data_IF_037871179352
#
_entry.id   IF_037871179352
#
_cell.length_a   1.000
_cell.length_b   1.000
_cell.length_c   1.000
_cell.angle_alpha   90.00
_cell.angle_beta   90.00
_cell.angle_gamma   90.00
#
_symmetry.space_group_name_H-M   'P 1'
#
loop_
_entity.id
_entity.type
_entity.pdbx_description
1 polymer ?
#
# COMPACT_ATOMS: atom_id res chain seq x y z
N UNK A 1 4.25 -20.37 -1.53
CA UNK A 1 3.24 -18.73 -1.35
C UNK A 1 2.55 -18.91 0.22
N UNK A 2 2.90 -18.30 1.28
CA UNK A 2 2.01 -18.57 2.02
C UNK A 2 0.79 -17.47 2.23
N UNK A 3 -0.46 -17.62 2.61
CA UNK A 3 -1.79 -16.94 2.55
C UNK A 3 -2.16 -17.04 3.99
N UNK A 4 -2.96 -15.59 4.58
CA UNK A 4 -3.49 -15.78 5.94
C UNK A 4 -4.88 -15.06 5.66
N UNK A 5 -5.90 -15.27 5.90
CA UNK A 5 -7.18 -14.63 6.03
C UNK A 5 -7.70 -14.19 6.98
N UNK A 6 -7.64 -12.91 7.21
CA UNK A 6 -8.36 -12.14 8.31
C UNK A 6 -9.44 -11.43 8.05
N UNK A 7 -10.65 -11.69 8.96
CA UNK A 7 -11.92 -10.89 8.72
C UNK A 7 -12.30 -9.88 9.09
N UNK A 8 -12.30 -8.98 7.59
CA UNK A 8 -12.45 -7.55 7.66
C UNK A 8 -13.73 -6.74 9.16
N UNK A 9 -12.95 -5.84 9.87
CA UNK A 9 -13.60 -6.03 10.62
C UNK A 9 -13.16 -4.38 10.93
N UNK A 10 -13.54 -3.06 11.87
CA UNK A 10 -13.40 -1.62 11.78
C UNK A 10 -12.15 -1.64 12.10
N UNK A 11 -11.37 -2.47 12.89
CA UNK A 11 -9.87 -2.15 13.46
C UNK A 11 -8.81 -2.72 12.26
N UNK A 12 -9.39 -3.97 11.09
CA UNK A 12 -8.67 -4.70 10.59
C UNK A 12 -7.57 -4.41 9.80
N UNK A 13 -7.83 -3.03 9.58
CA UNK A 13 -6.81 -1.97 8.83
C UNK A 13 -5.30 -2.16 10.12
N UNK A 14 -5.64 -1.73 10.98
CA UNK A 14 -4.51 -1.48 12.49
C UNK A 14 -3.80 -2.71 12.26
N UNK A 15 -4.44 -3.60 12.43
CA UNK A 15 -4.41 -5.27 13.20
C UNK A 15 -2.94 -5.60 11.76
N UNK A 16 -3.26 -5.80 10.39
CA UNK A 16 -2.87 -5.78 9.58
C UNK A 16 -1.32 -5.23 9.34
N UNK A 17 -1.53 -4.02 9.34
CA UNK A 17 -0.28 -3.17 9.57
C UNK A 17 0.72 -3.27 10.84
N UNK A 18 -0.22 -3.89 11.72
CA UNK A 18 1.43 -4.44 13.29
C UNK A 18 1.71 -5.62 12.64
N UNK A 19 0.88 -6.18 12.08
CA UNK A 19 1.50 -7.88 11.14
C UNK A 19 2.35 -7.36 10.48
N UNK A 20 1.99 -6.61 9.35
CA UNK A 20 3.21 -5.82 8.96
C UNK A 20 4.43 -5.89 8.90
N UNK A 21 4.66 -4.68 10.04
CA UNK A 21 6.04 -4.52 11.11
C UNK A 21 6.47 -5.80 11.59
N UNK A 22 5.77 -6.76 11.91
CA UNK A 22 6.66 -7.63 12.46
C UNK A 22 7.30 -8.71 11.35
N UNK A 23 6.08 -8.97 10.37
CA UNK A 23 7.04 -10.23 9.68
C UNK A 23 7.40 -9.88 8.21
N UNK A 24 7.32 -8.77 8.17
CA UNK A 24 7.74 -7.98 6.74
C UNK A 24 8.67 -6.61 7.06
N UNK A 25 9.73 -6.44 8.40
CA UNK A 25 10.31 -5.02 8.40
C UNK A 25 11.19 -4.56 7.37
N UNK A 26 10.61 -3.88 6.98
CA UNK A 26 11.34 -3.07 5.85
C UNK A 26 11.44 -3.56 4.06
N UNK A 27 10.59 -4.57 4.50
CA UNK A 27 10.45 -5.13 2.83
C UNK A 27 9.25 -4.44 2.14
N UNK A 28 9.34 -4.63 0.55
CA UNK A 28 8.80 -4.22 -0.20
C UNK A 28 7.52 -5.10 -0.50
N UNK A 29 6.31 -4.30 -0.82
CA UNK A 29 5.00 -4.89 -0.86
C UNK A 29 3.97 -4.31 -1.66
N UNK A 30 2.81 -4.82 -1.78
CA UNK A 30 1.59 -4.24 -2.76
C UNK A 30 0.44 -4.14 -1.69
N UNK A 31 -0.28 -3.43 -1.60
CA UNK A 31 -1.33 -3.33 -0.92
C UNK A 31 -2.92 -2.64 -2.09
N UNK A 32 -3.69 -3.94 -2.46
CA UNK A 32 -4.44 -3.88 -3.20
C UNK A 32 -6.02 -3.50 -2.99
N UNK A 33 -6.35 -2.14 -3.29
CA UNK A 33 -7.47 -1.53 -2.62
C UNK A 33 -8.81 -1.49 -3.59
N UNK A 34 -9.90 -1.62 -2.76
CA UNK A 34 -11.06 -1.10 -4.06
C UNK A 34 -11.16 -0.23 -4.41
N UNK A 35 -10.48 0.61 -4.06
CA UNK A 35 -11.20 2.36 -4.46
C UNK A 35 -10.27 3.39 -4.46
N UNK A 36 -9.70 4.02 -5.54
CA UNK A 36 -9.04 5.24 -5.77
C UNK A 36 -8.88 6.12 -4.13
N UNK A 37 -9.83 6.33 -3.55
CA UNK A 37 -10.21 7.31 -2.64
C UNK A 37 -9.40 5.87 -1.14
N UNK A 38 -9.60 4.49 -1.31
CA UNK A 38 -9.21 3.68 -0.31
C UNK A 38 -7.77 3.92 -0.41
N UNK A 39 -6.82 3.63 -1.21
CA UNK A 39 -5.51 4.04 -1.34
C UNK A 39 -5.22 4.98 -0.84
N UNK A 40 -5.88 6.17 -1.07
CA UNK A 40 -5.13 7.08 -0.33
C UNK A 40 -5.37 7.03 1.11
N UNK A 41 -6.03 6.25 1.77
CA UNK A 41 -6.71 6.22 2.84
C UNK A 41 -5.82 5.20 3.50
N UNK A 42 -5.21 4.13 2.87
CA UNK A 42 -4.22 3.03 3.34
C UNK A 42 -2.87 3.79 3.31
N UNK A 43 -2.63 4.22 2.51
CA UNK A 43 -1.38 4.78 2.37
C UNK A 43 -0.84 5.59 3.77
N UNK A 44 -1.91 6.68 3.81
CA UNK A 44 -1.62 7.39 4.71
C UNK A 44 -1.64 6.94 6.45
N UNK A 45 -2.83 5.80 5.76
CA UNK A 45 -2.49 4.66 8.00
C UNK A 45 -1.21 4.42 7.87
N UNK A 46 -0.62 3.72 6.72
CA UNK A 46 0.60 3.42 7.00
C UNK A 46 1.79 4.24 6.64
N UNK A 47 2.11 5.56 6.22
CA UNK A 47 2.98 6.08 6.58
C UNK A 47 2.31 6.89 7.71
N UNK A 48 1.63 7.19 8.53
CA UNK A 48 1.17 7.42 10.27
C UNK A 48 1.94 6.32 11.40
N UNK A 49 2.01 5.09 10.77
CA UNK A 49 2.51 4.37 11.54
C UNK A 49 3.83 3.75 11.30
N UNK A 50 4.72 4.69 10.46
CA UNK A 50 5.93 4.75 9.76
C UNK A 50 6.25 3.40 8.88
N UNK A 51 5.32 3.04 8.21
CA UNK A 51 5.45 2.68 7.03
C UNK A 51 5.69 3.27 5.63
N UNK A 52 7.03 3.84 5.16
CA UNK A 52 7.42 4.06 3.61
C UNK A 52 6.20 3.72 2.58
N UNK A 53 5.13 4.40 2.68
CA UNK A 53 4.21 3.83 1.49
C UNK A 53 3.64 5.19 0.60
N UNK A 54 3.31 4.71 -0.35
CA UNK A 54 2.71 6.14 -1.77
C UNK A 54 1.36 5.01 -2.19
N UNK A 55 0.63 6.20 -3.22
CA UNK A 55 -0.35 6.22 -3.54
C UNK A 55 0.24 5.28 -5.32
N UNK A 56 -0.29 4.45 -5.91
CA UNK A 56 -0.35 3.79 -7.22
C UNK A 56 -1.69 3.87 -7.69
N UNK A 57 -2.49 4.55 -8.76
CA UNK A 57 -3.60 4.14 -9.40
C UNK A 57 -4.03 5.36 -10.49
N UNK A 58 -4.59 4.86 -11.39
CA UNK A 58 -4.93 5.32 -12.82
C UNK A 58 -5.55 6.45 -12.68
N UNK A 59 -6.08 7.29 -11.54
CA UNK A 59 -6.33 8.89 -11.24
C UNK A 59 -5.15 9.24 -11.05
N UNK A 60 -3.75 8.96 -10.74
CA UNK A 60 -3.01 9.84 -10.90
C UNK A 60 -2.29 10.28 -12.14
N UNK A 61 -1.85 11.00 -12.26
CA UNK A 61 -0.67 11.66 -13.76
C UNK A 61 0.24 11.14 -14.02
N UNK A 62 0.26 10.85 -15.61
CA UNK A 62 1.61 9.91 -15.86
C UNK A 62 2.63 9.86 -15.29
N UNK A 63 2.96 10.82 -14.83
CA UNK A 63 4.66 11.88 -14.25
C UNK A 63 4.53 11.44 -12.87
N UNK A 64 3.30 11.25 -12.44
CA UNK A 64 3.56 11.12 -10.89
C UNK A 64 3.15 9.46 -11.14
N UNK A 65 2.42 9.10 -11.63
CA UNK A 65 2.90 7.23 -11.64
C UNK A 65 3.84 6.70 -11.66
N UNK A 66 4.71 7.16 -12.75
CA UNK A 66 5.94 6.84 -13.00
C UNK A 66 7.10 7.10 -11.61
N UNK A 67 7.07 8.29 -11.30
CA UNK A 67 7.84 8.64 -9.77
C UNK A 67 7.61 7.48 -9.34
N UNK A 68 6.27 7.33 -8.41
CA UNK A 68 5.71 6.38 -7.65
C UNK A 68 6.38 5.32 -7.45
N UNK A 69 6.40 4.81 -9.26
CA UNK A 69 6.59 3.09 -9.66
C UNK A 69 8.36 3.31 -9.60
N UNK A 70 9.02 4.37 -9.88
CA UNK A 70 11.02 4.51 -9.55
C UNK A 70 10.77 4.26 -8.45
N UNK A 71 10.50 4.90 -7.61
CA UNK A 71 10.64 5.34 -5.76
C UNK A 71 10.52 3.62 -5.62
N UNK A 72 9.34 3.11 -5.45
CA UNK A 72 9.30 1.99 -5.12
C UNK A 72 10.40 0.51 -5.39
N UNK A 73 9.90 0.29 -6.76
CA UNK A 73 11.36 -0.09 -7.77
C UNK A 73 12.40 0.26 -7.04
N UNK A 74 13.07 1.36 -6.91
CA UNK A 74 14.76 1.42 -6.57
C UNK A 74 14.49 1.62 -4.90
N UNK A 75 13.20 0.74 -4.14
CA UNK A 75 13.33 0.91 -2.44
C UNK A 75 13.51 2.14 -1.90
N UNK A 76 13.04 3.25 -2.85
CA UNK A 76 12.65 4.36 -1.82
C UNK A 76 11.32 4.77 -1.28
N UNK A 77 10.42 3.80 -1.36
CA UNK A 77 8.94 3.59 -1.10
C UNK A 77 8.64 2.28 -0.75
N UNK A 78 8.66 1.64 0.24
CA UNK A 78 8.47 -0.02 0.59
C UNK A 78 7.10 -0.51 0.06
N UNK A 79 6.12 0.16 0.41
CA UNK A 79 4.21 -0.39 -0.43
C UNK A 79 3.90 0.92 -0.64
N UNK A 80 3.21 0.46 -1.92
CA UNK A 80 2.52 0.97 -2.84
C UNK A 80 0.85 0.31 -2.87
N UNK A 81 -0.01 1.25 -2.19
CA UNK A 81 -1.23 1.15 -2.55
C UNK A 81 -1.95 1.26 -3.81
N UNK A 82 -2.26 0.17 -4.70
CA UNK A 82 -3.09 0.25 -6.13
C UNK A 82 -4.20 -0.47 -6.26
N UNK A 83 -5.34 0.09 -7.02
CA UNK A 83 -6.01 -0.26 -7.54
C UNK A 83 -5.92 -1.50 -8.64
N UNK A 84 -6.64 -2.95 -9.27
CA UNK A 84 -6.47 -3.05 -10.98
C UNK A 84 -7.27 -1.79 -11.39
N UNK A 85 -6.38 -1.43 -12.60
CA UNK A 85 -6.82 -0.32 -13.29
C UNK A 85 -8.28 -0.60 -14.16
N UNK A 86 -9.72 -0.81 -13.76
CA UNK A 86 -10.47 -0.55 -14.87
C UNK A 86 -10.06 0.89 -15.75
N UNK A 87 -9.36 0.29 -17.16
CA UNK A 87 -10.00 1.83 -18.34
C UNK A 87 -11.38 1.81 -18.47
#
# INVERSE_FOLDING_TARGET
MKYDVIAKRPKSLFAVIERMKVLYPGKSGIVYCLSRKECETVAKSLQNQGISADVYHAGLPDKQRRTVQSKWIGNHVNVICATIGKF
#
